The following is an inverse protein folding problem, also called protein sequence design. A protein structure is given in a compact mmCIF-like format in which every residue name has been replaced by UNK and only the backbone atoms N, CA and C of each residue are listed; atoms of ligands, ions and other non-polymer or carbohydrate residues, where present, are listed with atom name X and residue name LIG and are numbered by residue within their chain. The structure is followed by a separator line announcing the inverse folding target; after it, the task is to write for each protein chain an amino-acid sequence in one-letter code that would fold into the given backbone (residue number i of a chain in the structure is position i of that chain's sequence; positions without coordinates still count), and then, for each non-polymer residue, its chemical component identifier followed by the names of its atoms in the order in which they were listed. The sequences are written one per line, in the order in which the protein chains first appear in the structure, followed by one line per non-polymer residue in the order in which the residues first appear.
data_IF_792841686120
#
_entry.id   IF_792841686120
#
_cell.length_a   1.000
_cell.length_b   1.000
_cell.length_c   1.000
_cell.angle_alpha   90.00
_cell.angle_beta   90.00
_cell.angle_gamma   90.00
#
_symmetry.space_group_name_H-M   'P 1'
#
loop_
_entity.id
_entity.type
_entity.pdbx_description
1 polymer ?
#
# COMPACT_ATOMS: atom_id res chain seq x y z
N UNK A 1 -9.19 -26.87 14.32
CA UNK A 1 -8.94 -26.60 13.34
C UNK A 1 -8.17 -24.92 13.60
N UNK A 2 -6.60 -25.02 13.55
CA UNK A 2 -5.80 -23.19 14.08
C UNK A 2 -5.88 -23.03 12.81
N UNK A 3 -7.48 -21.92 12.32
CA UNK A 3 -7.47 -20.98 11.88
C UNK A 3 -6.70 -19.86 12.49
N UNK A 4 -5.25 -19.71 12.42
CA UNK A 4 -3.85 -19.07 13.12
C UNK A 4 -3.69 -18.08 11.99
N UNK A 5 -3.11 -17.01 11.97
CA UNK A 5 -2.45 -15.96 11.50
C UNK A 5 -0.99 -16.60 11.70
N UNK A 6 -0.45 -16.77 10.33
CA UNK A 6 0.80 -18.08 10.61
C UNK A 6 1.89 -16.94 10.28
N UNK A 7 3.15 -17.47 11.05
CA UNK A 7 3.72 -16.63 11.04
C UNK A 7 4.66 -15.93 9.75
N UNK A 8 5.21 -15.22 9.33
CA UNK A 8 5.77 -14.72 7.95
C UNK A 8 7.13 -15.39 7.39
N UNK A 9 7.43 -16.30 6.98
CA UNK A 9 8.52 -17.00 6.37
C UNK A 9 9.55 -16.27 6.40
N UNK A 10 11.05 -16.42 7.13
CA UNK A 10 12.04 -15.53 7.33
C UNK A 10 12.56 -15.14 6.19
N UNK A 11 12.30 -15.81 4.92
CA UNK A 11 12.39 -15.68 3.77
C UNK A 11 12.13 -14.34 3.13
N UNK A 12 10.63 -14.57 3.39
CA UNK A 12 9.91 -13.10 2.53
C UNK A 12 10.08 -12.17 3.42
N UNK A 13 10.35 -12.66 5.32
CA UNK A 13 10.50 -11.19 6.01
C UNK A 13 11.75 -10.13 4.87
N UNK A 14 13.01 -11.06 5.26
CA UNK A 14 14.68 -10.65 4.31
C UNK A 14 14.04 -9.93 2.93
N UNK A 15 13.32 -10.91 2.16
CA UNK A 15 13.36 -10.01 0.85
C UNK A 15 12.62 -8.56 1.09
N UNK A 16 11.56 -8.82 1.81
CA UNK A 16 10.52 -7.53 1.89
C UNK A 16 11.23 -6.31 3.07
N UNK A 17 12.77 -6.63 3.39
CA UNK A 17 13.35 -5.73 4.06
C UNK A 17 12.38 -5.81 5.64
N UNK A 18 11.69 -6.47 6.51
CA UNK A 18 11.01 -6.97 7.58
C UNK A 18 12.13 -7.33 8.81
N UNK A 19 11.72 -6.87 9.76
CA UNK A 19 12.48 -6.99 10.86
C UNK A 19 11.78 -7.36 11.83
N UNK A 20 12.18 -8.82 12.60
CA UNK A 20 12.03 -10.12 13.31
C UNK A 20 11.20 -9.37 14.44
N UNK A 21 9.89 -9.77 15.08
CA UNK A 21 9.42 -9.61 16.44
C UNK A 21 10.23 -9.52 17.45
N UNK A 22 10.83 -7.91 17.78
CA UNK A 22 11.50 -7.96 19.52
C UNK A 22 10.57 -8.10 20.59
N UNK A 23 10.53 -8.60 21.53
CA UNK A 23 9.95 -8.61 22.60
C UNK A 23 10.49 -7.69 23.51
N UNK A 24 11.74 -7.00 23.29
CA UNK A 24 12.17 -5.40 24.62
C UNK A 24 11.90 -4.55 24.17
N UNK A 25 11.18 -4.12 22.94
CA UNK A 25 10.81 -2.94 22.07
C UNK A 25 9.19 -3.75 21.04
N UNK A 26 8.27 -3.50 22.00
CA UNK A 26 6.68 -4.34 21.39
C UNK A 26 6.43 -2.99 20.49
N UNK A 27 5.91 -3.64 19.76
CA UNK A 27 5.47 -2.29 18.43
C UNK A 27 3.95 -2.08 19.43
N UNK A 28 3.30 -0.80 19.57
CA UNK A 28 2.48 -0.09 20.06
C UNK A 28 1.33 0.00 20.11
N UNK A 29 1.06 -0.64 18.63
CA UNK A 29 0.03 -0.92 17.70
C UNK A 29 -0.06 -2.22 17.33
N UNK A 30 -1.08 -2.72 17.44
CA UNK A 30 -1.60 -4.23 16.51
C UNK A 30 -0.56 -5.12 17.36
N UNK A 31 0.21 -5.32 18.43
CA UNK A 31 1.04 -6.20 19.10
C UNK A 31 0.87 -7.71 19.11
N UNK A 32 -0.19 -7.78 18.76
CA UNK A 32 -1.16 -9.19 19.23
C UNK A 32 -0.78 -9.75 17.50
N UNK A 33 -1.09 -9.10 16.66
CA UNK A 33 -0.82 -9.85 15.25
C UNK A 33 0.74 -9.52 14.74
N UNK A 34 1.43 -8.77 14.74
CA UNK A 34 3.18 -8.66 14.92
C UNK A 34 3.80 -9.47 15.97
N UNK A 35 3.10 -10.20 16.94
CA UNK A 35 3.43 -11.49 17.11
C UNK A 35 3.20 -13.23 16.89
N UNK A 36 2.46 -13.23 16.15
CA UNK A 36 1.18 -13.71 15.34
C UNK A 36 2.32 -14.23 14.28
N UNK A 37 2.57 -13.01 13.55
CA UNK A 37 2.90 -13.10 12.29
C UNK A 37 5.14 -13.14 12.07
N UNK A 38 5.43 -12.74 13.49
CA UNK A 38 6.89 -13.07 13.59
C UNK A 38 7.36 -11.69 13.23
N UNK A 39 6.93 -10.21 12.95
CA UNK A 39 7.43 -9.22 12.39
C UNK A 39 7.41 -8.07 13.55
N UNK A 40 8.56 -7.29 13.59
CA UNK A 40 8.13 -6.14 13.93
C UNK A 40 7.21 -4.98 14.77
N UNK A 41 7.00 -4.76 12.93
CA UNK A 41 5.54 -4.22 13.12
C UNK A 41 4.41 -5.04 12.17
N UNK A 42 3.41 -4.73 12.34
CA UNK A 42 2.25 -5.86 12.03
C UNK A 42 2.02 -5.65 10.83
N UNK A 43 1.86 -7.03 9.79
CA UNK A 43 1.33 -6.79 8.10
C UNK A 43 -0.31 -6.34 7.93
N UNK A 44 -0.45 -5.62 7.32
CA UNK A 44 -1.69 -5.19 7.16
C UNK A 44 -1.53 -4.64 5.62
N UNK A 45 -2.85 -5.34 5.12
CA UNK A 45 -3.18 -3.98 3.69
C UNK A 45 -3.23 -2.98 4.17
N UNK A 46 -3.29 -1.98 2.48
CA UNK A 46 -3.00 -0.04 2.96
C UNK A 46 -4.33 0.07 3.07
N UNK A 47 -4.72 0.96 4.48
CA UNK A 47 -5.39 1.20 4.92
C UNK A 47 -5.95 2.25 6.10
N UNK A 48 -4.97 3.20 6.42
CA UNK A 48 -4.62 4.43 7.15
C UNK A 48 -4.56 5.19 5.70
N UNK A 49 -4.79 6.81 6.08
CA UNK A 49 -4.47 8.10 5.42
C UNK A 49 -3.26 8.24 4.80
N UNK A 50 -2.01 7.88 5.82
CA UNK A 50 -1.02 8.74 5.57
C UNK A 50 -0.51 7.44 4.61
N UNK A 51 -0.61 6.05 4.86
CA UNK A 51 -0.07 5.22 4.06
C UNK A 51 -0.70 5.20 2.28
N UNK A 52 -1.82 6.03 2.02
CA UNK A 52 -2.66 6.47 0.86
C UNK A 52 -1.59 7.50 0.29
N UNK A 53 -0.98 8.36 1.09
CA UNK A 53 -0.25 9.35 1.24
C UNK A 53 1.56 9.05 0.45
N UNK A 54 1.48 8.48 1.59
CA UNK A 54 2.88 7.45 1.28
C UNK A 54 2.66 6.57 -0.12
N UNK A 55 2.07 6.13 -0.44
CA UNK A 55 1.62 5.25 -1.95
C UNK A 55 1.66 6.49 -3.00
N UNK A 56 1.06 7.53 -2.82
CA UNK A 56 1.02 8.58 -3.90
C UNK A 56 2.59 9.33 -4.01
N UNK A 57 2.66 9.63 -2.90
CA UNK A 57 4.63 10.24 -2.69
C UNK A 57 5.26 9.12 -3.26
N UNK A 58 5.41 8.24 -3.51
CA UNK A 58 6.12 6.99 -4.04
C UNK A 58 5.76 6.69 -5.66
N UNK A 59 4.84 7.16 -5.90
CA UNK A 59 4.37 7.09 -7.23
C UNK A 59 4.90 8.41 -8.15
N UNK A 60 4.93 9.32 -7.61
CA UNK A 60 5.02 10.50 -8.11
C UNK A 60 7.07 10.46 -7.91
N UNK A 61 7.65 10.39 -6.80
CA UNK A 61 9.14 10.49 -6.74
C UNK A 61 10.20 9.05 -6.73
N UNK A 62 9.11 7.86 -6.45
CA UNK A 62 10.80 6.71 -6.43
C UNK A 62 10.26 6.23 -7.87
N UNK A 63 11.32 6.23 -8.64
CA UNK A 63 11.75 5.54 -9.66
C UNK A 63 11.45 3.94 -9.69
N UNK A 64 11.12 3.16 -8.79
CA UNK A 64 10.60 1.92 -8.55
C UNK A 64 9.14 1.57 -8.49
N UNK A 65 8.32 2.70 -8.07
CA UNK A 65 6.90 2.79 -8.43
C UNK A 65 6.76 3.13 -9.44
N UNK A 66 7.29 3.99 -10.24
CA UNK A 66 6.95 4.92 -11.14
C UNK A 66 7.83 3.87 -12.73
N UNK A 67 8.31 3.00 -13.04
CA UNK A 67 8.36 2.07 -14.13
C UNK A 67 7.99 2.71 -14.65
N UNK A 68 8.66 2.81 -16.09
CA UNK A 68 8.28 3.07 -18.01
C UNK A 68 6.51 3.34 -17.84
N UNK A 69 5.92 3.93 -18.59
CA UNK A 69 4.45 4.46 -18.61
C UNK A 69 3.54 3.24 -18.89
N UNK A 70 4.28 2.22 -19.41
CA UNK A 70 3.80 1.16 -19.81
C UNK A 70 3.98 -0.66 -19.06
N UNK A 71 5.31 -0.26 -17.68
CA UNK A 71 5.54 -1.00 -17.17
C UNK A 71 4.74 -1.20 -15.93
N UNK A 72 4.96 -2.26 -15.17
CA UNK A 72 4.55 -2.56 -13.67
C UNK A 72 5.88 -2.27 -12.94
N UNK A 73 5.36 -1.60 -11.69
CA UNK A 73 6.71 -1.12 -10.64
C UNK A 73 7.99 -2.35 -10.36
N UNK A 74 8.82 -2.34 -10.00
CA UNK A 74 9.64 -3.14 -9.78
C UNK A 74 9.41 -3.75 -7.86
N UNK A 75 8.10 -4.65 -7.92
CA UNK A 75 7.58 -4.75 -6.64
C UNK A 75 8.49 -4.95 -5.57
N UNK A 76 9.53 -5.45 -6.26
CA UNK A 76 10.75 -6.02 -4.70
C UNK A 76 11.59 -5.30 -4.45
N UNK A 77 11.96 -4.33 -5.18
CA UNK A 77 12.67 -3.16 -4.40
C UNK A 77 11.45 -1.51 -4.12
N UNK A 78 10.36 -1.91 -4.70
CA UNK A 78 9.08 -0.74 -4.14
C UNK A 78 8.74 -1.21 -3.21
N UNK A 79 8.64 -2.52 -2.17
CA UNK A 79 8.34 -2.98 -1.05
C UNK A 79 9.29 -3.06 0.02
N UNK A 80 10.86 -2.92 -0.26
CA UNK A 80 11.77 -2.82 0.65
C UNK A 80 11.92 -0.89 0.92
N UNK A 81 11.46 0.37 0.02
CA UNK A 81 11.58 0.79 0.32
C UNK A 81 10.36 1.75 1.33
N UNK A 82 9.12 0.69 0.87
CA UNK A 82 7.78 1.13 1.48
C UNK A 82 7.91 0.56 3.48
N UNK A 83 8.85 -0.64 3.18
CA UNK A 83 9.33 -1.05 4.59
C UNK A 83 10.04 -0.40 5.65
N UNK A 84 11.14 -0.10 5.43
CA UNK A 84 12.28 0.81 5.57
C UNK A 84 11.48 2.67 6.30
N UNK A 85 10.08 2.72 5.48
CA UNK A 85 9.27 3.93 6.10
C UNK A 85 8.44 3.19 6.69
N UNK A 86 8.40 2.20 7.32
CA UNK A 86 7.21 2.07 8.22
C UNK A 86 7.33 2.14 9.70
N UNK A 87 6.52 2.69 10.28
CA UNK A 87 6.70 3.50 11.66
C UNK A 87 5.77 2.14 12.79
N UNK A 88 5.12 1.51 11.89
CA UNK A 88 3.92 0.60 13.37
C UNK A 88 3.06 1.35 13.79
N UNK A 89 2.74 2.86 13.46
CA UNK A 89 1.59 3.12 14.23
C UNK A 89 0.85 3.71 13.32
N UNK A 90 1.45 4.43 12.18
CA UNK A 90 0.27 5.05 10.49
C UNK A 90 1.03 4.23 9.15
N UNK A 91 1.72 3.39 9.39
CA UNK A 91 2.62 3.41 8.29
C UNK A 91 3.03 2.00 8.76
N UNK A 92 2.26 0.77 8.35
CA UNK A 92 2.86 -0.59 8.85
C UNK A 92 3.03 -1.64 7.74
N UNK A 93 3.94 -2.61 7.85
CA UNK A 93 4.20 -3.24 7.06
C UNK A 93 3.44 -3.95 5.99
N UNK A 94 4.43 -4.06 4.88
CA UNK A 94 3.06 -4.67 3.45
C UNK A 94 4.30 -5.72 2.62
N UNK A 95 3.36 -6.49 1.99
CA UNK A 95 3.80 -7.76 1.38
C UNK A 95 3.67 -7.16 -0.18
N UNK A 96 4.50 -7.44 -0.87
CA UNK A 96 3.88 -7.19 -2.82
C UNK A 96 2.82 -7.13 -2.66
N UNK A 97 1.95 -8.46 -2.58
CA UNK A 97 0.15 -8.79 -2.84
C UNK A 97 -0.59 -7.30 -2.13
N UNK A 98 -0.42 -7.13 -1.20
CA UNK A 98 -0.48 -6.03 -0.43
C UNK A 98 -0.75 -4.85 -1.59
N UNK A 99 0.53 -4.40 -1.80
CA UNK A 99 1.01 -3.14 -2.58
C UNK A 99 0.11 -3.11 -4.27
N UNK A 100 0.21 -4.64 -4.78
CA UNK A 100 -0.28 -4.63 -6.06
C UNK A 100 -1.91 -4.66 -5.88
N UNK A 101 -2.16 -5.27 -5.35
CA UNK A 101 -3.88 -5.08 -4.78
C UNK A 101 -4.34 -4.09 -4.69
N UNK A 102 -3.74 -2.90 -3.98
CA UNK A 102 -3.86 -1.58 -3.65
C UNK A 102 -3.52 -0.56 -5.10
N UNK A 103 -2.56 -1.34 -5.77
CA UNK A 103 -2.20 0.03 -7.51
C UNK A 103 -3.09 -0.64 -8.28
N UNK A 104 -3.63 -1.66 -8.09
CA UNK A 104 -5.15 -1.81 -9.18
C UNK A 104 -6.25 -1.37 -8.92
N UNK A 105 -6.13 -0.61 -7.63
CA UNK A 105 -7.32 -0.14 -7.03
C UNK A 105 -6.95 1.55 -7.20
N UNK A 106 -5.77 1.98 -6.73
CA UNK A 106 -5.45 2.92 -7.50
C UNK A 106 -5.51 3.79 -8.96
N UNK A 107 -4.83 2.67 -9.89
CA UNK A 107 -5.15 2.75 -11.33
C UNK A 107 -6.58 2.93 -11.67
N UNK A 108 -7.33 2.03 -11.27
CA UNK A 108 -8.59 2.19 -11.85
C UNK A 108 -9.31 3.60 -11.00
N UNK A 109 -9.19 4.01 -10.20
CA UNK A 109 -9.76 5.27 -9.35
C UNK A 109 -8.56 6.40 -10.24
N UNK A 110 -7.56 6.47 -10.82
CA UNK A 110 -6.77 7.25 -11.69
C UNK A 110 -8.20 7.29 -12.94
N UNK A 111 -7.95 6.08 -13.64
CA UNK A 111 -8.59 6.27 -14.82
C UNK A 111 -10.34 6.96 -14.97
N UNK A 112 -10.72 6.81 -13.65
CA UNK A 112 -12.06 7.30 -13.40
C UNK A 112 -11.79 8.80 -13.49
N UNK A 113 -10.84 9.28 -12.43
CA UNK A 113 -10.83 10.66 -12.66
C UNK A 113 -10.22 11.29 -13.86
N UNK A 114 -9.43 10.44 -14.75
CA UNK A 114 -8.94 10.86 -15.94
C UNK A 114 -10.39 11.53 -16.83
N UNK A 115 -10.83 10.05 -16.74
CA UNK A 115 -12.42 9.62 -17.62
C UNK A 115 -13.25 11.19 -17.57
N UNK A 116 -13.33 11.37 -16.44
CA UNK A 116 -14.36 12.48 -15.54
C UNK A 116 -14.14 13.97 -16.50
N UNK A 117 -12.87 13.96 -15.95
CA UNK A 117 -12.23 15.21 -16.61
C UNK A 117 -12.65 15.18 -17.91
N UNK A 118 -11.92 14.52 -18.59
CA UNK A 118 -11.91 14.31 -20.58
C UNK A 118 -13.62 14.62 -20.29
N UNK A 119 -14.52 13.89 -19.54
CA UNK A 119 -16.06 14.02 -19.96
C UNK A 119 -16.27 15.13 -19.57
N UNK A 120 -15.85 16.55 -18.47
CA UNK A 120 -16.13 17.64 -18.35
C UNK A 120 -17.22 18.00 -19.13
N UNK A 121 -16.35 18.85 -20.15
CA UNK A 121 -17.44 19.73 -20.92
C UNK A 121 -18.34 19.49 -21.77
N UNK A 122 -18.29 18.17 -21.96
CA UNK A 122 -19.21 17.37 -23.00
C UNK A 122 -20.88 17.26 -21.71
N UNK A 123 -20.64 17.26 -20.20
CA UNK A 123 -21.14 16.18 -19.51
C UNK A 123 -21.67 18.29 -18.72
N UNK A 124 -21.12 19.10 -18.95
CA UNK A 124 -21.46 20.32 -17.91
C UNK A 124 -22.86 21.18 -19.00
N UNK A 125 -23.36 20.98 -19.73
CA UNK A 125 -24.50 21.37 -20.05
C UNK A 125 -25.70 20.56 -20.36
N UNK A 126 -25.65 19.40 -19.77
CA UNK A 126 -26.70 18.20 -19.97
C UNK A 126 -26.41 18.40 -18.35
N UNK A 127 -25.86 18.27 -17.34
CA UNK A 127 -26.10 18.33 -15.99
C UNK A 127 -26.95 20.07 -15.60
N UNK A 128 -26.77 20.90 -16.38
CA UNK A 128 -27.55 22.44 -16.30
C UNK A 128 -28.61 22.10 -16.45
N UNK A 129 -28.98 21.14 -17.77
CA UNK A 129 -30.83 21.05 -18.50
C UNK A 129 -31.25 20.21 -17.15
N UNK A 130 -30.77 18.91 -16.30
CA UNK A 130 -31.03 18.33 -15.61
C UNK A 130 -31.69 18.80 -13.90
N UNK A 131 -30.62 20.07 -13.86
CA UNK A 131 -31.29 20.74 -12.56
C UNK A 131 -32.17 22.13 -12.83
N UNK A 132 -32.67 22.16 -13.58
CA UNK A 132 -33.93 23.17 -14.09
C UNK A 132 -34.95 22.50 -14.47
#
# INVERSE_FOLDING_TARGET
EVFGILPIPTNIQVLSAMTQFNMADPPKKFQYLARKQDTCFTVLTVHTSEEKQLFSDCMLNELSFTAAPDSDPIWLDAIKIWNNRADGETIFYKLIEHLKTFYSTWRKHMNVKHTMIATYNARKPINHLIRN
#
